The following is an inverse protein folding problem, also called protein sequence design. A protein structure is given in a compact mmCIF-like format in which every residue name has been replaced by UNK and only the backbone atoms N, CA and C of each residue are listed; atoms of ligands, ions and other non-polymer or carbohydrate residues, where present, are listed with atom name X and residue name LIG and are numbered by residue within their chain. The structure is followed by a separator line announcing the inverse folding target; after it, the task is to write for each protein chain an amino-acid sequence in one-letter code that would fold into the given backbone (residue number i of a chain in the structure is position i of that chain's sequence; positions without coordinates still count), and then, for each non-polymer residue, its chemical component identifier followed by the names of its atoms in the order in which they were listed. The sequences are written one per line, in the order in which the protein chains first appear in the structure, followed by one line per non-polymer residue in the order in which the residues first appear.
data_IF_202397086001
#
_entry.id   IF_202397086001
#
_cell.length_a   1.000
_cell.length_b   1.000
_cell.length_c   1.000
_cell.angle_alpha   90.00
_cell.angle_beta   90.00
_cell.angle_gamma   90.00
#
_symmetry.space_group_name_H-M   'P 1'
#
loop_
_entity.id
_entity.type
_entity.pdbx_description
1 polymer ?
#
# COMPACT_ATOMS: atom_id res chain seq x y z
N UNK A 1 -27.85 9.14 8.32
CA UNK A 1 -27.28 8.89 7.05
C UNK A 1 -26.16 8.25 7.62
N UNK A 2 -26.03 7.16 5.99
CA UNK A 2 -25.01 6.71 6.57
C UNK A 2 -23.27 7.22 5.65
N UNK A 3 -22.58 6.79 6.31
CA UNK A 3 -21.53 6.88 5.37
C UNK A 3 -20.04 5.83 5.24
N UNK A 4 -19.78 5.98 3.49
CA UNK A 4 -19.34 4.85 2.94
C UNK A 4 -17.78 5.15 2.87
N UNK A 5 -16.63 4.53 3.38
CA UNK A 5 -15.26 5.20 3.40
C UNK A 5 -14.70 4.25 2.72
N UNK A 6 -14.00 5.01 1.97
CA UNK A 6 -13.23 4.08 0.28
C UNK A 6 -11.73 4.79 0.46
N UNK A 7 -11.13 4.04 1.03
CA UNK A 7 -9.72 4.36 0.82
C UNK A 7 -8.88 3.71 -0.38
N UNK A 8 -9.12 4.45 -1.48
CA UNK A 8 -8.96 4.67 -2.89
C UNK A 8 -7.11 3.83 -3.48
N UNK A 9 -6.83 3.11 -2.71
CA UNK A 9 -5.49 2.74 -3.30
C UNK A 9 -5.30 2.25 -4.49
N UNK A 10 -3.78 2.76 -5.06
CA UNK A 10 -3.83 2.40 -6.11
C UNK A 10 -3.30 0.91 -7.20
N UNK A 11 -3.54 -0.03 -5.51
CA UNK A 11 -3.63 -1.66 -6.14
C UNK A 11 -4.58 -2.27 -5.29
N UNK A 12 -4.76 -1.78 -4.33
CA UNK A 12 -6.06 -2.24 -3.30
C UNK A 12 -6.99 -0.99 -2.98
N UNK A 13 -8.63 -1.25 -3.37
CA UNK A 13 -9.10 -0.10 -2.70
C UNK A 13 -9.60 -1.00 -1.37
N UNK A 14 -9.85 -0.45 0.02
CA UNK A 14 -10.44 -0.66 1.20
C UNK A 14 -12.23 -0.09 1.09
N UNK A 15 -13.33 -0.66 1.33
CA UNK A 15 -14.06 -0.02 0.94
C UNK A 15 -15.18 -0.89 1.75
N UNK A 16 -15.68 0.16 2.85
CA UNK A 16 -16.94 -0.32 3.32
C UNK A 16 -18.02 0.83 4.50
N UNK A 17 -18.62 0.44 4.48
CA UNK A 17 -19.78 1.44 5.69
C UNK A 17 -18.95 1.59 7.24
N UNK A 18 -19.16 2.56 7.12
CA UNK A 18 -18.60 2.65 9.03
C UNK A 18 -19.10 1.87 9.78
N UNK A 19 -20.52 1.28 9.70
CA UNK A 19 -20.85 0.57 10.32
C UNK A 19 -21.03 -1.33 10.32
N UNK A 20 -19.67 -1.48 9.21
CA UNK A 20 -19.29 -2.53 9.01
C UNK A 20 -18.44 -2.65 8.82
N UNK A 21 -17.85 -4.42 8.32
CA UNK A 21 -16.34 -4.66 7.95
C UNK A 21 -15.66 -4.07 6.51
N UNK A 22 -14.56 -3.96 6.87
CA UNK A 22 -14.07 -3.23 5.37
C UNK A 22 -13.16 -4.39 4.36
N UNK A 23 -13.88 -4.10 3.26
CA UNK A 23 -13.31 -5.24 2.06
C UNK A 23 -12.04 -4.37 1.58
N UNK A 24 -11.37 -5.33 1.87
CA UNK A 24 -9.88 -5.33 0.53
C UNK A 24 -10.03 -5.91 -0.62
N UNK A 25 -10.27 -5.09 -1.81
CA UNK A 25 -10.45 -5.63 -3.43
C UNK A 25 -9.47 -4.94 -3.79
N UNK A 26 -9.03 -5.56 -5.22
CA UNK A 26 -7.94 -5.09 -6.39
C UNK A 26 -8.71 -3.53 -6.92
N UNK A 27 -8.07 -2.65 -6.83
CA UNK A 27 -8.39 -1.77 -7.40
C UNK A 27 -8.23 -1.14 -8.89
N UNK A 28 -8.72 -2.61 -9.73
CA UNK A 28 -8.14 -2.84 -11.27
C UNK A 28 -9.16 -3.69 -11.91
N UNK A 29 -8.84 -3.86 -13.61
CA UNK A 29 -9.61 -4.40 -14.18
C UNK A 29 -8.32 -5.65 -14.68
N UNK A 30 -8.85 -6.88 -15.02
CA UNK A 30 -8.28 -7.94 -15.08
C UNK A 30 -8.58 -8.12 -17.03
N UNK A 31 -7.83 -8.90 -17.72
CA UNK A 31 -7.42 -9.38 -18.70
C UNK A 31 -7.36 -10.52 -19.09
N UNK A 32 -7.88 -11.99 -18.79
CA UNK A 32 -7.22 -13.30 -19.22
C UNK A 32 -6.10 -13.59 -20.89
N UNK A 33 -5.38 -14.02 -20.85
CA UNK A 33 -4.75 -14.11 -21.78
C UNK A 33 -5.23 -15.12 -22.71
N UNK A 34 -6.07 -16.13 -21.85
CA UNK A 34 -6.78 -17.26 -22.35
C UNK A 34 -8.96 -16.87 -23.27
N UNK A 35 -8.70 -16.00 -22.11
CA UNK A 35 -10.11 -14.94 -22.55
C UNK A 35 -10.16 -14.03 -22.82
N UNK A 36 -9.48 -13.44 -24.16
CA UNK A 36 -9.24 -12.34 -24.61
C UNK A 36 -10.32 -11.15 -24.55
N UNK A 37 -11.65 -11.80 -24.51
CA UNK A 37 -12.71 -10.74 -25.09
C UNK A 37 -13.45 -10.59 -23.33
N UNK A 38 -13.04 -11.63 -22.22
CA UNK A 38 -13.73 -11.17 -20.82
C UNK A 38 -12.87 -10.42 -20.15
N UNK A 39 -13.58 -8.50 -19.35
CA UNK A 39 -12.71 -8.29 -18.87
C UNK A 39 -13.16 -8.68 -17.11
N UNK A 40 -12.70 -8.69 -16.37
CA UNK A 40 -13.19 -9.06 -15.12
C UNK A 40 -12.77 -7.45 -14.27
N UNK A 41 -13.17 -7.37 -13.34
CA UNK A 41 -13.17 -6.12 -12.35
C UNK A 41 -13.09 -6.23 -10.81
N UNK A 42 -12.13 -5.79 -10.51
CA UNK A 42 -11.96 -6.22 -8.65
C UNK A 42 -11.61 -7.62 -7.86
N UNK A 43 -12.78 -7.88 -7.03
CA UNK A 43 -12.98 -8.94 -6.74
C UNK A 43 -13.27 -10.30 -7.71
N UNK A 44 -13.76 -10.02 -9.22
CA UNK A 44 -13.75 -10.98 -9.87
C UNK A 44 -12.61 -11.58 -10.46
N UNK A 45 -11.44 -11.03 -10.07
CA UNK A 45 -10.38 -11.72 -10.25
C UNK A 45 -10.95 -13.33 -9.43
N UNK A 46 -11.15 -13.31 -8.45
CA UNK A 46 -11.30 -14.77 -7.91
C UNK A 46 -12.67 -15.89 -9.01
N UNK A 47 -13.42 -15.67 -9.70
CA UNK A 47 -13.77 -16.15 -10.68
C UNK A 47 -12.97 -16.52 -11.84
N UNK A 48 -11.72 -15.75 -12.38
CA UNK A 48 -10.84 -16.33 -12.82
C UNK A 48 -10.53 -17.90 -12.41
N UNK A 49 -10.61 -18.83 -13.19
CA UNK A 49 -10.00 -20.37 -12.85
C UNK A 49 -8.86 -20.25 -13.41
N UNK A 50 -7.51 -19.45 -14.00
CA UNK A 50 -6.34 -19.32 -13.95
C UNK A 50 -6.11 -18.20 -14.34
N UNK A 51 -5.51 -17.07 -13.23
CA UNK A 51 -4.87 -16.23 -12.91
C UNK A 51 -3.51 -15.91 -13.52
N UNK A 52 -3.09 -16.56 -14.33
CA UNK A 52 -1.90 -17.04 -15.06
C UNK A 52 -1.83 -15.89 -15.95
N UNK A 53 -0.28 -15.15 -16.58
CA UNK A 53 -0.47 -14.22 -17.76
C UNK A 53 -1.64 -13.23 -17.65
N UNK A 54 -2.16 -12.55 -16.52
CA UNK A 54 -3.08 -11.74 -16.58
C UNK A 54 -2.59 -10.28 -16.75
N UNK A 55 -3.48 -9.92 -17.67
CA UNK A 55 -3.31 -8.77 -18.46
C UNK A 55 -3.79 -7.41 -17.38
N UNK A 56 -3.20 -6.52 -16.26
CA UNK A 56 -3.50 -5.59 -15.45
C UNK A 56 -3.90 -4.51 -15.87
N UNK A 57 -5.31 -4.04 -15.66
CA UNK A 57 -5.33 -2.18 -16.55
C UNK A 57 -6.12 -1.21 -14.98
N UNK A 58 -4.66 -0.64 -15.04
CA UNK A 58 -4.44 -0.23 -13.90
C UNK A 58 -4.97 1.27 -13.79
N UNK A 59 -6.15 1.59 -12.91
CA UNK A 59 -6.12 2.93 -13.03
C UNK A 59 -5.27 4.06 -12.90
N UNK A 60 -4.48 4.19 -11.68
CA UNK A 60 -3.84 4.28 -11.55
C UNK A 60 -2.37 4.38 -12.08
N UNK A 61 -1.05 5.23 -12.07
CA UNK A 61 0.23 5.45 -13.03
C UNK A 61 0.82 6.20 -12.12
N UNK A 62 2.47 5.63 -11.10
CA UNK A 62 2.87 6.19 -10.27
C UNK A 62 2.16 6.70 -9.00
N UNK A 63 1.16 5.93 -8.82
CA UNK A 63 -0.02 6.77 -7.45
C UNK A 63 -0.50 7.93 -8.14
N UNK A 64 -0.88 8.21 -9.10
CA UNK A 64 -2.38 9.36 -9.89
C UNK A 64 -2.77 8.86 -10.72
N UNK A 65 -3.99 8.84 -10.37
CA UNK A 65 -5.34 8.36 -11.20
C UNK A 65 -5.48 9.42 -12.18
N UNK A 66 -4.75 8.38 -13.80
CA UNK A 66 -5.16 9.06 -14.91
C UNK A 66 -5.66 8.34 -16.07
N UNK A 67 -6.47 6.97 -15.25
CA UNK A 67 -7.28 6.55 -16.17
C UNK A 67 -9.06 6.51 -15.66
N UNK A 68 -9.71 7.62 -15.62
CA UNK A 68 -10.56 7.22 -14.98
C UNK A 68 -11.32 6.18 -15.78
N UNK A 69 -12.11 6.18 -17.13
CA UNK A 69 -12.42 4.98 -17.62
C UNK A 69 -12.68 4.03 -16.41
N UNK A 70 -11.33 3.04 -16.47
CA UNK A 70 -10.86 2.26 -15.56
C UNK A 70 -11.54 2.34 -14.19
N UNK A 71 -11.30 3.29 -13.71
CA UNK A 71 -11.87 3.93 -12.36
C UNK A 71 -12.98 3.84 -11.74
N UNK A 72 -13.74 4.27 -13.13
CA UNK A 72 -15.06 4.36 -13.19
C UNK A 72 -15.85 3.03 -12.90
N UNK A 73 -15.50 2.22 -14.16
CA UNK A 73 -15.87 0.78 -13.70
C UNK A 73 -15.91 -0.24 -12.91
N UNK A 74 -14.85 0.17 -11.45
CA UNK A 74 -14.23 -0.37 -10.57
C UNK A 74 -15.13 0.40 -9.94
N UNK A 75 -15.72 1.63 -9.30
CA UNK A 75 -16.54 2.08 -8.61
C UNK A 75 -17.62 2.02 -9.11
N UNK A 76 -18.21 1.84 -10.00
CA UNK A 76 -19.55 1.45 -10.21
C UNK A 76 -19.68 -0.31 -10.30
N UNK A 77 -18.54 -0.87 -10.07
CA UNK A 77 -18.57 -2.20 -9.88
C UNK A 77 -19.52 -2.80 -8.12
N UNK A 78 -18.11 -1.53 -7.63
CA UNK A 78 -17.75 -1.51 -5.96
C UNK A 78 -19.19 -1.22 -5.13
N UNK A 79 -19.94 0.06 -5.91
CA UNK A 79 -21.35 0.67 -5.54
C UNK A 79 -22.46 0.20 -6.08
N UNK A 80 -22.42 -1.31 -6.93
CA UNK A 80 -23.42 -1.34 -7.99
C UNK A 80 -24.33 -2.86 -6.75
N UNK A 81 -24.94 -2.85 -7.42
CA UNK A 81 -25.92 -4.42 -6.91
C UNK A 81 -24.93 -5.44 -6.37
N UNK A 82 -24.12 -5.77 -6.89
CA UNK A 82 -23.37 -6.87 -7.00
C UNK A 82 -22.26 -6.72 -5.27
N UNK A 83 -22.21 -5.70 -5.04
CA UNK A 83 -21.17 -5.56 -3.78
C UNK A 83 -22.28 -4.61 -2.70
N UNK A 84 -21.88 -3.29 -2.57
CA UNK A 84 -22.38 -2.15 -1.63
C UNK A 84 -23.95 -1.58 -2.20
N UNK A 85 -24.16 -1.76 -2.93
CA UNK A 85 -26.07 -1.25 -3.74
C UNK A 85 -25.66 0.00 -3.08
N UNK A 86 -24.82 0.93 -3.24
CA UNK A 86 -25.25 2.48 -2.43
C UNK A 86 -26.16 2.90 -3.02
N UNK A 87 -27.06 3.75 -1.87
CA UNK A 87 -27.97 4.43 -2.07
C UNK A 87 -27.17 6.16 -2.18
N UNK A 88 -26.73 6.34 -3.04
CA UNK A 88 -25.53 7.65 -3.63
C UNK A 88 -26.49 8.80 -2.46
N UNK A 89 -27.42 9.04 -3.20
CA UNK A 89 -28.55 10.61 -2.29
C UNK A 89 -28.78 10.75 -1.00
N UNK A 90 -28.47 9.44 -0.19
CA UNK A 90 -28.64 9.48 1.32
C UNK A 90 -27.04 8.75 2.08
N UNK A 91 -26.01 8.66 1.19
CA UNK A 91 -24.60 8.60 1.59
C UNK A 91 -23.81 9.37 1.54
N UNK A 92 -23.10 9.38 2.30
CA UNK A 92 -21.53 10.94 2.86
C UNK A 92 -20.73 10.00 2.01
N UNK A 93 -20.07 10.17 1.53
CA UNK A 93 -18.49 9.21 1.01
C UNK A 93 -16.92 9.98 1.87
N UNK A 94 -16.26 9.28 2.15
CA UNK A 94 -14.93 9.45 2.85
C UNK A 94 -13.84 8.77 1.40
N UNK A 95 -13.33 9.60 1.04
CA UNK A 95 -12.83 8.56 -0.01
C UNK A 95 -11.04 9.19 -0.24
N UNK A 96 -10.08 8.35 -0.46
CA UNK A 96 -8.53 8.86 0.12
C UNK A 96 -7.92 8.96 -1.21
N UNK A 97 -7.04 10.26 -1.25
CA UNK A 97 -5.84 10.36 -2.54
C UNK A 97 -4.59 10.87 -2.11
N UNK A 98 -4.17 10.78 -3.51
CA UNK A 98 -2.17 11.26 -2.96
C UNK A 98 -2.21 12.68 -2.38
N UNK A 99 -1.08 12.68 -1.58
CA UNK A 99 -0.58 13.81 -1.47
C UNK A 99 -0.16 14.92 -2.49
N UNK A 100 -1.04 16.66 -2.78
CA UNK A 100 0.03 17.29 -3.56
C UNK A 100 -0.54 16.76 -5.10
N UNK A 101 -1.95 16.58 -5.01
CA UNK A 101 -2.67 15.76 -6.65
C UNK A 101 -2.74 17.02 -6.90
N UNK A 102 -2.67 16.46 -8.50
CA UNK A 102 -2.95 17.84 -9.32
C UNK A 102 -4.67 18.26 -9.09
N UNK A 103 -4.57 19.71 -9.48
CA UNK A 103 -5.77 20.24 -9.30
C UNK A 103 -6.96 19.73 -10.37
N UNK A 104 -6.44 19.24 -11.70
CA UNK A 104 -7.37 18.93 -12.58
C UNK A 104 -7.81 17.48 -12.48
N UNK A 105 -7.05 16.50 -11.50
CA UNK A 105 -7.40 15.44 -10.89
C UNK A 105 -8.83 15.19 -9.98
N UNK A 106 -8.53 16.10 -9.18
CA UNK A 106 -8.93 16.68 -8.02
C UNK A 106 -10.24 17.71 -8.26
N UNK A 107 -10.20 18.49 -9.54
CA UNK A 107 -11.91 18.78 -10.17
C UNK A 107 -12.34 17.85 -10.89
N UNK A 108 -12.16 16.58 -11.45
CA UNK A 108 -12.64 15.50 -12.56
C UNK A 108 -13.29 14.68 -11.01
N UNK A 109 -12.56 14.53 -9.64
CA UNK A 109 -13.19 13.50 -8.82
C UNK A 109 -14.28 14.04 -7.95
N UNK A 110 -14.16 15.59 -8.15
CA UNK A 110 -15.54 16.17 -7.59
C UNK A 110 -16.66 15.95 -8.55
N UNK A 111 -16.39 16.10 -9.92
CA UNK A 111 -17.55 16.13 -10.81
C UNK A 111 -18.01 14.57 -10.60
N UNK A 112 -17.40 13.78 -10.77
CA UNK A 112 -17.59 11.95 -10.09
C UNK A 112 -18.69 12.19 -9.18
N UNK A 113 -17.88 12.38 -8.14
CA UNK A 113 -18.81 12.46 -6.84
C UNK A 113 -19.95 13.20 -6.77
N UNK A 114 -20.06 14.71 -6.82
CA UNK A 114 -21.38 15.02 -6.93
C UNK A 114 -22.12 14.98 -8.13
N UNK A 115 -22.00 15.22 -9.14
CA UNK A 115 -22.77 15.12 -10.07
C UNK A 115 -22.90 13.97 -10.67
N UNK A 116 -21.90 12.78 -10.90
CA UNK A 116 -22.19 11.46 -11.87
C UNK A 116 -23.21 10.69 -10.46
N UNK A 117 -22.61 10.57 -9.28
CA UNK A 117 -22.93 9.80 -8.41
C UNK A 117 -23.90 10.44 -7.21
N UNK A 118 -23.77 11.69 -7.63
CA UNK A 118 -24.77 12.58 -6.48
C UNK A 118 -24.80 12.09 -5.31
N UNK A 119 -23.44 11.64 -4.54
CA UNK A 119 -23.08 11.63 -2.93
C UNK A 119 -23.50 12.53 -2.31
N UNK A 120 -24.68 12.52 -1.13
CA UNK A 120 -25.16 13.86 -0.29
C UNK A 120 -24.05 14.66 0.28
N UNK A 121 -22.70 14.14 0.89
CA UNK A 121 -21.60 14.91 1.16
C UNK A 121 -20.19 13.73 0.66
N UNK A 122 -19.08 14.93 0.69
CA UNK A 122 -17.78 13.93 0.53
C UNK A 122 -16.77 14.24 1.75
N UNK A 123 -16.02 13.95 1.64
CA UNK A 123 -14.42 14.22 2.42
C UNK A 123 -13.42 13.95 1.53
N UNK A 124 -12.48 14.69 0.84
CA UNK A 124 -11.61 13.92 0.24
C UNK A 124 -10.48 14.09 1.48
N UNK A 125 -9.64 13.32 1.58
CA UNK A 125 -8.51 13.31 2.60
C UNK A 125 -7.28 12.12 2.13
N UNK A 126 -6.08 12.45 2.77
CA UNK A 126 -5.07 11.84 2.27
C UNK A 126 -5.20 9.92 3.45
N UNK A 127 -5.02 9.48 3.34
CA UNK A 127 -4.69 7.74 3.88
C UNK A 127 -3.95 7.82 4.77
N UNK A 128 -2.96 8.64 4.64
CA UNK A 128 -1.96 9.17 6.26
C UNK A 128 -2.62 10.07 6.91
N UNK A 129 -3.49 10.86 6.59
CA UNK A 129 -3.91 11.74 7.62
C UNK A 129 -5.29 10.94 8.83
N UNK A 130 -6.06 9.64 7.60
CA UNK A 130 -6.92 9.01 8.50
C UNK A 130 -6.20 8.20 9.19
N UNK A 131 -4.86 7.78 9.09
CA UNK A 131 -3.82 7.01 9.75
C UNK A 131 -3.37 7.47 11.11
N UNK A 132 -3.11 8.92 10.62
CA UNK A 132 -2.70 9.75 11.86
C UNK A 132 -3.95 9.95 12.75
N UNK A 133 -4.92 10.38 12.18
CA UNK A 133 -6.42 10.28 13.45
C UNK A 133 -6.55 9.22 13.71
N UNK A 134 -6.16 8.24 13.97
CA UNK A 134 -6.15 6.42 14.02
C UNK A 134 -5.82 6.96 15.44
N UNK A 135 -4.58 6.85 15.07
CA UNK A 135 -3.00 6.91 16.39
C UNK A 135 -2.86 8.04 17.43
N UNK A 136 -3.95 9.08 16.95
CA UNK A 136 -4.56 9.86 18.31
C UNK A 136 -5.16 10.00 18.83
N UNK A 137 -5.93 9.36 18.16
CA UNK A 137 -7.46 8.64 19.02
C UNK A 137 -6.81 7.16 20.20
N UNK A 138 -5.98 6.60 19.70
CA UNK A 138 -5.39 5.61 20.47
C UNK A 138 -4.18 6.09 21.39
N UNK A 139 -3.74 7.12 21.49
CA UNK A 139 -2.95 7.57 22.00
C UNK A 139 -3.22 9.23 21.94
N UNK A 140 -4.28 9.46 23.00
CA UNK A 140 -4.25 10.87 23.03
C UNK A 140 -3.67 11.95 23.77
N UNK A 141 -2.44 11.28 24.97
CA UNK A 141 -1.75 12.06 25.06
C UNK A 141 -0.29 12.90 24.21
N UNK A 142 -0.23 12.08 22.71
CA UNK A 142 0.74 11.96 21.93
C UNK A 142 0.40 13.48 21.10
N UNK A 143 0.96 14.55 21.12
CA UNK A 143 1.17 15.44 19.80
C UNK A 143 1.31 15.56 18.36
N UNK A 144 2.16 14.83 18.60
CA UNK A 144 3.04 14.58 17.24
C UNK A 144 2.71 12.99 16.73
N UNK A 145 2.73 12.28 15.33
CA UNK A 145 3.33 11.22 15.21
C UNK A 145 3.85 11.68 13.53
N UNK A 146 4.80 10.99 13.23
CA UNK A 146 5.09 10.53 11.76
C UNK A 146 4.41 9.30 10.68
N UNK A 147 3.53 9.32 10.33
CA UNK A 147 3.57 8.38 9.56
C UNK A 147 4.05 7.98 8.09
N UNK A 148 4.70 6.71 8.21
CA UNK A 148 5.38 6.12 7.24
C UNK A 148 4.34 4.95 6.23
N UNK A 149 3.46 5.42 5.01
CA UNK A 149 2.78 4.45 4.63
C UNK A 149 3.57 4.02 3.53
N UNK A 150 4.03 2.54 3.43
CA UNK A 150 4.91 2.03 2.11
C UNK A 150 4.14 1.28 1.70
N UNK A 151 3.51 1.99 0.58
CA UNK A 151 2.41 1.01 -0.17
C UNK A 151 2.65 0.47 -1.55
N UNK A 152 2.50 0.44 -2.86
CA UNK A 152 2.34 -0.35 -4.44
C UNK A 152 2.90 0.90 -5.12
N UNK A 153 2.62 2.00 -5.20
CA UNK A 153 3.81 2.66 -6.05
C UNK A 153 4.63 3.75 -5.41
N UNK A 154 4.78 4.01 -4.20
CA UNK A 154 5.44 4.90 -3.57
C UNK A 154 5.70 4.12 -1.87
N UNK A 155 6.77 4.98 -1.24
CA UNK A 155 6.32 5.36 0.50
C UNK A 155 6.50 7.23 0.26
N UNK A 156 4.99 7.20 1.04
CA UNK A 156 4.82 9.02 1.93
C UNK A 156 5.69 8.56 3.18
N UNK A 157 6.11 9.66 3.74
CA UNK A 157 6.16 10.06 5.35
C UNK A 157 5.95 11.80 5.33
N UNK A 158 5.21 11.52 6.06
CA UNK A 158 3.73 12.83 6.60
C UNK A 158 3.91 12.96 8.20
N UNK A 159 4.73 14.24 8.50
CA UNK A 159 4.48 14.29 10.04
C UNK A 159 3.22 15.30 10.44
N UNK A 160 2.57 14.52 11.44
CA UNK A 160 1.49 15.17 11.72
C UNK A 160 1.30 15.45 13.02
N UNK A 161 0.99 16.58 13.39
CA UNK A 161 1.08 17.60 15.28
C UNK A 161 -0.30 17.86 15.11
N UNK A 162 -1.69 17.63 16.21
CA UNK A 162 -2.73 17.91 16.52
C UNK A 162 -3.54 17.50 15.51
N UNK A 163 -3.65 16.19 14.73
CA UNK A 163 -3.99 15.90 13.98
C UNK A 163 -3.49 17.09 12.31
N UNK A 164 -2.91 18.22 12.40
CA UNK A 164 -2.98 18.72 11.22
C UNK A 164 -1.03 18.42 10.45
N UNK A 165 -1.18 17.58 9.20
CA UNK A 165 0.03 17.83 8.60
C UNK A 165 0.95 18.92 8.83
N UNK A 166 2.40 18.64 8.52
CA UNK A 166 3.55 19.44 8.36
C UNK A 166 4.07 19.59 7.12
N UNK A 167 3.02 20.00 6.01
CA UNK A 167 3.49 20.40 4.36
C UNK A 167 4.71 20.22 4.14
N UNK A 168 5.33 21.42 4.68
CA UNK A 168 6.79 21.62 4.13
C UNK A 168 7.94 20.27 4.58
N UNK A 169 7.95 19.21 5.59
CA UNK A 169 8.20 17.96 5.89
C UNK A 169 7.62 16.92 5.25
N UNK A 170 6.98 16.99 4.38
CA UNK A 170 6.23 15.74 3.85
C UNK A 170 6.98 15.56 2.35
N UNK A 171 8.12 13.94 2.79
CA UNK A 171 8.58 13.39 1.94
C UNK A 171 7.87 12.17 1.54
N UNK A 172 8.18 12.39 -0.11
CA UNK A 172 7.45 11.36 -1.31
C UNK A 172 8.75 10.08 -1.63
N UNK A 173 9.24 8.85 -1.78
CA UNK A 173 9.64 8.16 -2.25
C UNK A 173 9.15 7.14 -3.09
N UNK A 174 9.42 7.53 -4.34
CA UNK A 174 9.08 6.68 -5.47
C UNK A 174 9.59 5.54 -5.72
N UNK A 175 9.56 4.53 -4.63
CA UNK A 175 10.39 2.98 -4.68
C UNK A 175 8.66 2.31 -3.74
N UNK A 176 7.99 1.46 -4.35
CA UNK A 176 6.64 0.85 -3.60
C UNK A 176 6.56 -0.50 -3.74
N UNK A 177 5.48 -1.29 -3.60
CA UNK A 177 5.57 -2.55 -4.08
C UNK A 177 5.74 -3.37 -5.51
N UNK A 178 4.76 -2.29 -6.47
CA UNK A 178 5.01 -2.54 -7.83
C UNK A 178 6.47 -2.41 -8.06
N UNK A 179 7.39 -1.83 -7.83
CA UNK A 179 8.87 -1.74 -8.50
C UNK A 179 9.30 -3.15 -8.01
N UNK A 180 9.32 -3.40 -6.60
CA UNK A 180 9.98 -5.07 -6.11
C UNK A 180 9.49 -5.86 -6.95
N UNK A 181 7.71 -5.81 -7.23
CA UNK A 181 7.16 -7.36 -7.74
C UNK A 181 8.16 -7.38 -8.95
N UNK A 182 8.15 -5.96 -9.73
CA UNK A 182 8.58 -5.99 -10.88
C UNK A 182 10.27 -6.28 -11.43
N UNK A 183 11.09 -5.77 -9.90
CA UNK A 183 12.57 -6.56 -9.95
C UNK A 183 12.77 -7.70 -10.03
N UNK A 184 11.81 -8.16 -8.81
CA UNK A 184 11.83 -10.10 -8.29
C UNK A 184 11.44 -10.59 -9.99
N UNK A 185 10.62 -10.27 -11.03
CA UNK A 185 10.18 -10.49 -12.18
C UNK A 185 11.43 -10.39 -13.47
N UNK A 186 12.56 -9.72 -12.80
CA UNK A 186 13.83 -9.71 -13.84
C UNK A 186 14.38 -10.73 -13.51
N UNK A 187 14.53 -10.62 -12.17
CA UNK A 187 15.99 -11.95 -11.35
C UNK A 187 15.34 -12.76 -11.94
N UNK A 188 14.29 -13.49 -11.64
CA UNK A 188 13.95 -14.89 -12.11
C UNK A 188 13.62 -15.31 -13.40
N UNK A 189 13.20 -14.00 -14.71
CA UNK A 189 13.31 -14.49 -15.45
C UNK A 189 14.65 -14.42 -16.29
N UNK A 190 15.43 -14.03 -15.58
CA UNK A 190 17.06 -13.87 -16.18
C UNK A 190 17.53 -15.39 -15.51
N UNK A 191 17.42 -16.25 -14.29
CA UNK A 191 17.89 -16.48 -13.87
C UNK A 191 17.95 -18.08 -14.28
N UNK A 192 15.86 -18.45 -13.82
CA UNK A 192 15.28 -19.36 -13.32
C UNK A 192 14.32 -20.22 -14.93
N UNK A 193 13.27 -19.34 -15.17
CA UNK A 193 12.24 -19.46 -15.27
C UNK A 193 11.76 -17.76 -15.76
N UNK A 194 11.15 -17.51 -17.22
CA UNK A 194 10.79 -16.27 -17.74
C UNK A 194 8.93 -16.40 -17.26
N UNK A 195 8.96 -15.08 -16.13
CA UNK A 195 8.11 -15.07 -15.75
C UNK A 195 7.57 -13.69 -15.85
N UNK A 196 7.95 -12.85 -16.98
CA UNK A 196 7.40 -11.28 -16.94
C UNK A 196 6.00 -11.27 -17.40
N UNK A 197 5.55 -12.12 -17.38
CA UNK A 197 3.79 -11.88 -17.78
C UNK A 197 3.41 -12.44 -16.40
N UNK A 198 3.95 -12.79 -15.86
CA UNK A 198 3.02 -13.44 -14.11
C UNK A 198 3.35 -13.04 -13.22
N UNK A 199 3.06 -11.79 -13.82
CA UNK A 199 2.62 -10.48 -12.28
C UNK A 199 1.84 -10.57 -10.92
N UNK A 200 0.96 -11.30 -11.16
CA UNK A 200 0.23 -12.08 -10.19
C UNK A 200 0.76 -13.11 -9.32
N UNK A 201 1.26 -13.84 -9.71
CA UNK A 201 2.06 -14.95 -9.05
C UNK A 201 3.45 -14.27 -8.67
N UNK A 202 4.15 -13.64 -8.97
CA UNK A 202 5.46 -13.15 -8.33
C UNK A 202 5.36 -12.30 -7.18
N UNK A 203 3.91 -11.14 -7.49
CA UNK A 203 3.65 -10.54 -6.60
C UNK A 203 2.96 -11.76 -4.61
N UNK A 204 2.32 -12.43 -5.54
CA UNK A 204 2.23 -13.66 -4.46
C UNK A 204 3.94 -14.63 -4.03
N UNK A 205 4.40 -14.56 -4.96
CA UNK A 205 5.97 -15.25 -4.61
C UNK A 205 6.68 -13.67 -3.46
N UNK A 206 6.64 -13.33 -3.94
CA UNK A 206 6.99 -11.73 -3.13
C UNK A 206 6.56 -11.70 -1.57
N UNK A 207 5.33 -11.83 -1.71
CA UNK A 207 4.38 -11.51 -0.67
C UNK A 207 4.94 -12.90 0.95
N UNK A 208 5.10 -13.95 0.26
CA UNK A 208 5.35 -14.90 1.14
C UNK A 208 6.52 -15.38 0.92
N UNK A 209 7.40 -15.03 0.74
CA UNK A 209 8.68 -15.33 0.77
C UNK A 209 10.11 -14.19 0.65
N UNK A 210 9.40 -13.00 0.81
CA UNK A 210 10.56 -12.07 1.05
C UNK A 210 10.55 -11.66 3.09
N UNK A 211 11.87 -10.70 3.27
CA UNK A 211 12.08 -10.19 4.31
C UNK A 211 12.98 -9.18 4.26
N UNK A 212 12.91 -8.29 5.50
CA UNK A 212 14.02 -7.47 5.44
C UNK A 212 15.23 -7.71 6.36
N UNK A 213 16.31 -8.00 5.68
CA UNK A 213 17.75 -8.53 6.24
C UNK A 213 18.06 -7.21 7.77
N UNK A 214 18.40 -7.59 8.86
CA UNK A 214 19.11 -7.04 10.30
C UNK A 214 20.35 -6.79 9.97
N UNK A 215 21.03 -7.63 9.08
CA UNK A 215 22.60 -7.64 8.59
C UNK A 215 22.80 -8.15 7.29
N UNK A 216 23.00 -7.63 6.51
CA UNK A 216 22.53 -8.03 4.93
C UNK A 216 23.70 -8.86 4.28
N UNK A 217 25.03 -8.03 4.50
CA UNK A 217 26.20 -8.78 4.26
C UNK A 217 26.41 -10.10 5.05
N UNK A 218 25.79 -10.30 6.34
CA UNK A 218 26.35 -11.45 7.21
C UNK A 218 24.87 -12.54 5.93
N UNK A 219 23.60 -11.86 5.71
CA UNK A 219 22.20 -13.19 4.79
C UNK A 219 23.03 -13.02 3.41
N UNK A 220 23.51 -11.97 3.15
CA UNK A 220 23.99 -12.40 1.74
C UNK A 220 25.64 -13.77 2.16
N UNK A 221 26.13 -13.60 3.03
CA UNK A 221 27.30 -14.57 3.07
C UNK A 221 27.06 -16.40 3.32
N UNK A 222 25.49 -16.04 4.22
CA UNK A 222 24.81 -17.52 4.26
C UNK A 222 24.18 -18.37 3.03
N UNK A 223 23.95 -17.41 2.29
CA UNK A 223 22.97 -17.52 0.68
C UNK A 223 24.25 -17.84 -0.19
N UNK A 224 25.73 -17.17 -0.14
CA UNK A 224 26.70 -18.13 -1.05
C UNK A 224 26.91 -19.67 -0.57
N UNK A 225 26.55 -20.14 0.65
CA UNK A 225 27.29 -21.36 0.93
C UNK A 225 26.26 -22.40 0.26
N UNK A 226 26.51 -23.47 0.51
CA UNK A 226 25.89 -24.87 -0.76
C UNK A 226 25.23 -25.79 0.76
N UNK A 227 24.24 -26.53 0.16
CA UNK A 227 23.39 -27.33 1.00
C UNK A 227 22.79 -27.15 2.24
N UNK A 228 22.88 -27.67 3.21
CA UNK A 228 21.92 -27.41 4.13
C UNK A 228 22.56 -26.14 4.78
N UNK A 229 23.80 -25.71 4.86
CA UNK A 229 24.75 -24.72 5.68
C UNK A 229 23.66 -23.51 5.12
N UNK A 230 23.01 -23.21 3.77
CA UNK A 230 22.28 -22.01 2.73
C UNK A 230 21.03 -21.88 4.02
N UNK A 231 20.75 -21.43 5.11
CA UNK A 231 18.86 -21.06 5.78
C UNK A 231 18.65 -20.19 4.76
N UNK A 232 18.92 -19.60 4.43
CA UNK A 232 18.11 -18.21 3.47
C UNK A 232 17.59 -19.23 2.11
N UNK A 233 17.96 -19.75 1.47
CA UNK A 233 17.65 -20.78 -0.07
C UNK A 233 15.95 -21.37 0.32
N UNK A 234 15.33 -21.32 -0.31
CA UNK A 234 13.95 -21.63 -0.23
C UNK A 234 13.92 -22.50 -1.45
N UNK A 235 12.47 -23.47 -1.40
CA UNK A 235 12.21 -23.58 -3.16
C UNK A 235 10.65 -23.32 -2.83
N UNK A 236 9.39 -22.66 -3.50
CA UNK A 236 8.63 -22.31 -3.45
C UNK A 236 8.06 -23.12 -5.03
N UNK A 237 6.91 -23.60 -4.71
CA UNK A 237 6.12 -24.28 -5.24
C UNK A 237 5.27 -23.59 -6.58
N UNK A 238 5.33 -22.96 -7.40
CA UNK A 238 4.05 -22.11 -8.27
C UNK A 238 2.92 -23.17 -8.38
N UNK A 239 1.98 -22.18 -8.42
CA UNK A 239 0.64 -22.73 -8.46
C UNK A 239 0.45 -23.51 -10.66
N UNK A 240 -0.52 -23.83 -10.27
CA UNK A 240 -0.44 -24.58 -11.96
C UNK A 240 -1.85 -24.84 -11.90
N UNK A 241 -2.72 -24.26 -11.08
CA UNK A 241 -4.28 -23.82 -10.83
C UNK A 241 -5.39 -24.57 -11.80
N UNK A 242 -4.71 -25.88 -11.44
CA UNK A 242 -5.68 -26.95 -11.33
C UNK A 242 -5.66 -28.01 -10.41
N UNK A 243 -4.53 -28.06 -9.88
CA UNK A 243 -3.88 -29.08 -8.56
C UNK A 243 -3.92 -27.98 -7.32
N UNK A 244 -2.79 -26.84 -7.34
CA UNK A 244 -2.35 -26.03 -6.83
C UNK A 244 -2.59 -24.87 -7.29
N UNK A 245 -3.96 -24.20 -6.92
CA UNK A 245 -4.41 -23.16 -6.80
C UNK A 245 -3.31 -21.64 -6.40
N UNK A 246 -2.75 -21.55 -5.33
CA UNK A 246 -1.56 -20.94 -4.30
C UNK A 246 -0.19 -21.60 -4.40
N UNK A 247 0.51 -20.97 -4.48
CA UNK A 247 1.95 -21.65 -4.47
C UNK A 247 2.22 -21.79 -2.85
N UNK A 248 3.16 -22.28 -2.77
CA UNK A 248 3.92 -22.48 -0.96
C UNK A 248 5.21 -22.45 -1.04
N UNK A 249 5.55 -22.07 -0.09
CA UNK A 249 7.11 -22.53 0.33
C UNK A 249 7.32 -24.22 0.74
N UNK A 250 7.96 -25.23 -0.03
CA UNK A 250 8.54 -26.56 0.42
C UNK A 250 8.95 -26.05 1.90
N UNK A 251 8.22 -27.24 2.90
CA UNK A 251 9.09 -27.31 4.11
C UNK A 251 10.84 -27.91 3.65
N UNK A 252 11.10 -27.11 4.85
CA UNK A 252 12.95 -27.33 4.68
C UNK A 252 13.44 -29.07 4.61
N UNK A 253 12.81 -29.64 5.32
CA UNK A 253 12.99 -31.11 5.71
C UNK A 253 12.61 -31.92 3.81
N UNK A 254 11.63 -31.58 3.50
CA UNK A 254 11.53 -31.86 1.93
C UNK A 254 11.97 -31.06 0.23
N UNK A 255 12.85 -30.34 1.07
CA UNK A 255 13.51 -29.86 0.47
C UNK A 255 14.97 -30.78 -0.58
N UNK A 256 14.93 -30.69 -1.57
CA UNK A 256 15.96 -31.46 -2.81
C UNK A 256 16.83 -30.61 -3.02
N UNK A 257 17.90 -30.43 -2.24
CA UNK A 257 19.41 -29.29 -2.39
C UNK A 257 20.52 -29.93 -3.23
N UNK A 258 20.40 -31.04 -3.32
CA UNK A 258 21.01 -31.91 -4.85
C UNK A 258 20.26 -33.02 -5.45
N UNK A 259 20.08 -32.06 -7.15
CA UNK A 259 19.70 -32.99 -7.95
C UNK A 259 17.96 -32.29 -8.26
N UNK A 260 17.48 -32.75 -8.97
CA UNK A 260 15.99 -32.26 -9.67
C UNK A 260 14.81 -33.18 -8.80
N UNK A 261 13.81 -32.42 -8.86
CA UNK A 261 12.94 -33.11 -8.12
C UNK A 261 12.40 -34.06 -8.96
N UNK A 262 11.47 -35.09 -8.55
CA UNK A 262 10.91 -36.02 -9.08
C UNK A 262 9.39 -36.03 -9.54
N UNK A 263 9.01 -34.97 -9.01
CA UNK A 263 7.21 -34.15 -8.86
C UNK A 263 7.37 -33.36 -10.32
N UNK A 264 6.13 -33.79 -11.03
CA UNK A 264 6.08 -32.75 -12.09
C UNK A 264 5.54 -31.12 -11.90
N UNK A 265 6.09 -31.07 -10.34
CA UNK A 265 5.84 -29.53 -9.79
C UNK A 265 6.92 -28.39 -10.69
N UNK A 266 6.26 -27.32 -10.64
CA UNK A 266 7.28 -26.18 -11.22
C UNK A 266 7.91 -25.45 -9.74
N UNK A 267 8.84 -25.67 -9.74
CA UNK A 267 9.52 -25.35 -8.51
C UNK A 267 10.45 -23.89 -8.56
N UNK A 268 10.17 -22.98 -8.03
CA UNK A 268 10.92 -21.61 -8.14
C UNK A 268 12.34 -21.93 -6.73
N UNK A 269 13.37 -21.63 -7.24
CA UNK A 269 14.43 -21.56 -5.96
C UNK A 269 14.84 -20.40 -5.63
N UNK A 270 14.40 -19.70 -4.48
CA UNK A 270 14.71 -18.36 -3.92
C UNK A 270 15.99 -18.34 -3.16
N UNK A 271 16.99 -17.38 -3.21
CA UNK A 271 18.16 -16.77 -2.27
C UNK A 271 18.28 -15.94 -1.69
N UNK A 272 19.02 -15.26 -2.09
CA UNK A 272 19.61 -13.56 -1.73
C UNK A 272 18.62 -12.54 -2.41
N UNK A 273 17.89 -13.24 -3.17
CA UNK A 273 16.61 -11.96 -3.59
C UNK A 273 15.15 -12.10 -2.95
N UNK A 274 15.44 -13.08 -1.59
CA UNK A 274 14.33 -13.05 -0.81
C UNK A 274 14.32 -11.87 0.19
N UNK A 275 15.57 -10.81 0.21
CA UNK A 275 15.97 -9.64 1.23
C UNK A 275 16.88 -9.00 -0.08
N UNK A 276 17.35 -8.99 -0.58
CA UNK A 276 17.92 -8.53 -1.71
C UNK A 276 17.01 -7.50 -2.42
N UNK A 277 15.48 -7.86 -2.63
CA UNK A 277 14.67 -7.26 -3.37
C UNK A 277 13.85 -6.10 -2.36
N UNK A 278 13.61 -6.33 -1.00
CA UNK A 278 13.16 -5.71 -0.22
C UNK A 278 13.92 -4.57 0.33
N UNK A 279 15.43 -5.05 -0.09
CA UNK A 279 17.19 -3.91 0.08
C UNK A 279 16.56 -2.41 -0.50
N UNK A 280 15.66 -2.52 -1.47
CA UNK A 280 15.72 -1.27 -1.97
C UNK A 280 14.84 -0.41 -1.80
N UNK A 281 14.25 -1.21 -0.35
CA UNK A 281 13.41 -0.27 -0.11
C UNK A 281 14.06 0.81 0.98
N UNK A 282 15.45 0.52 1.46
CA UNK A 282 16.54 1.21 2.26
C UNK A 282 17.54 1.69 1.45
N UNK A 283 17.78 0.68 0.53
CA UNK A 283 19.02 1.35 -0.58
C UNK A 283 18.67 1.32 -2.16
N UNK A 284 17.53 2.75 -2.37
CA UNK A 284 17.19 2.37 -3.78
C UNK A 284 18.32 2.73 -4.81
N UNK A 285 19.66 3.60 -4.30
CA UNK A 285 21.19 3.42 -4.87
C UNK A 285 21.41 2.13 -5.73
N UNK A 286 20.97 0.74 -5.07
CA UNK A 286 21.46 -0.30 -5.60
C UNK A 286 20.88 -0.95 -6.93
N UNK A 287 19.68 0.03 -7.89
CA UNK A 287 19.25 -0.54 -8.61
C UNK A 287 19.38 0.60 -10.01
N UNK A 288 19.89 1.88 -9.10
CA UNK A 288 20.27 2.72 -9.90
C UNK A 288 19.27 4.07 -9.70
N UNK A 289 18.42 4.11 -8.78
CA UNK A 289 17.69 5.34 -8.04
C UNK A 289 18.05 5.97 -7.13
N UNK A 290 18.18 6.83 -7.60
CA UNK A 290 19.04 8.21 -6.86
C UNK A 290 18.17 9.13 -5.79
N UNK A 291 17.55 7.87 -4.67
CA UNK A 291 16.53 8.56 -3.94
C UNK A 291 16.61 7.94 -2.41
N UNK A 292 16.32 9.15 -1.22
CA UNK A 292 16.40 8.61 -0.16
C UNK A 292 15.77 7.16 0.62
N UNK A 293 16.77 6.07 1.18
CA UNK A 293 16.26 5.25 1.89
C UNK A 293 15.18 5.28 2.66
N UNK A 294 14.08 4.67 3.01
CA UNK A 294 12.99 4.90 4.45
C UNK A 294 13.56 5.67 5.41
N UNK A 295 14.80 5.05 6.41
CA UNK A 295 15.27 5.47 7.61
C UNK A 295 15.76 6.70 7.39
N UNK A 296 16.65 7.15 6.20
CA UNK A 296 17.38 8.53 5.93
C UNK A 296 16.00 9.46 5.56
N UNK A 297 15.23 9.43 4.77
CA UNK A 297 13.83 10.19 4.60
C UNK A 297 13.05 10.28 5.35
N UNK A 298 13.10 9.68 7.00
CA UNK A 298 11.95 9.66 7.93
C UNK A 298 13.17 10.86 8.97
N UNK A 299 14.47 10.14 8.95
CA UNK A 299 15.05 11.19 9.96
C UNK A 299 15.59 13.11 9.22
N UNK A 300 15.51 13.05 7.90
CA UNK A 300 15.60 14.01 7.27
C UNK A 300 14.08 14.91 6.71
N UNK A 301 12.62 13.98 6.82
CA UNK A 301 11.71 14.50 7.40
C UNK A 301 11.37 14.94 8.73
N UNK A 302 12.07 14.74 9.75
CA UNK A 302 11.90 15.57 11.05
C UNK A 302 12.95 16.47 11.08
N UNK A 303 14.19 16.72 10.77
CA UNK A 303 15.03 17.49 10.71
C UNK A 303 14.69 18.60 10.17
N UNK A 304 13.93 18.85 9.23
CA UNK A 304 12.93 19.85 8.63
C UNK A 304 12.07 20.79 9.74
N UNK A 305 11.34 19.98 10.32
CA UNK A 305 10.71 20.44 11.67
C UNK A 305 11.96 21.40 12.79
N UNK A 306 10.83 21.98 13.42
CA UNK A 306 11.39 22.81 14.71
C UNK A 306 12.35 22.02 15.64
N UNK A 307 13.43 22.28 16.03
CA UNK A 307 13.98 21.31 17.10
C UNK A 307 13.38 20.82 18.31
N UNK A 308 12.28 21.91 19.20
CA UNK A 308 11.54 21.43 20.17
C UNK A 308 10.54 20.65 19.96
N UNK A 309 9.80 20.35 18.41
CA UNK A 309 9.12 18.96 17.91
C UNK A 309 9.59 17.89 17.56
N UNK A 310 11.50 17.98 17.33
CA UNK A 310 11.71 16.64 16.58
C UNK A 310 11.56 15.45 17.61
N UNK A 311 11.86 15.92 19.12
CA UNK A 311 11.52 14.51 19.89
C UNK A 311 10.25 13.74 19.86
N UNK A 312 9.32 14.20 19.56
CA UNK A 312 7.85 13.92 20.27
C UNK A 312 7.70 13.05 18.51
N UNK A 313 8.23 13.27 17.25
CA UNK A 313 8.33 12.65 16.00
C UNK A 313 8.89 11.42 16.19
N UNK A 314 10.08 11.51 16.30
CA UNK A 314 11.31 10.23 16.65
C UNK A 314 10.38 9.28 17.43
N UNK A 315 9.34 9.78 18.52
CA UNK A 315 9.32 9.05 19.52
C UNK A 315 7.98 8.18 19.28
N UNK A 316 7.38 8.73 17.85
CA UNK A 316 6.17 8.31 17.47
C UNK A 316 6.03 8.15 15.88
N UNK A 317 6.53 7.16 15.51
CA UNK A 317 6.76 6.63 14.02
C UNK A 317 5.79 5.38 13.77
N UNK A 318 4.92 5.90 12.60
CA UNK A 318 3.59 4.60 12.58
C UNK A 318 3.54 4.47 11.61
N UNK A 319 3.82 3.11 10.72
CA UNK A 319 4.35 2.21 9.68
C UNK A 319 2.79 1.79 9.44
N UNK A 320 2.29 2.31 7.87
CA UNK A 320 1.17 1.63 7.32
C UNK A 320 1.92 1.12 6.06
N UNK A 321 0.81 0.46 5.47
CA UNK A 321 1.00 0.30 3.69
C UNK A 321 1.42 -0.97 4.01
N UNK A 322 1.35 -1.82 2.22
CA UNK A 322 1.48 -3.18 2.21
C UNK A 322 3.17 -3.68 3.07
N UNK A 323 4.02 -2.82 1.83
CA UNK A 323 5.10 -3.52 2.52
C UNK A 323 6.07 -3.88 3.99
N UNK A 324 5.37 -2.68 5.11
CA UNK A 324 5.50 -3.16 6.02
C UNK A 324 5.07 -4.28 6.81
N UNK A 325 4.22 -4.84 5.92
CA UNK A 325 4.38 -6.25 6.35
C UNK A 325 5.07 -7.31 5.80
N UNK A 326 6.77 -7.12 5.39
CA UNK A 326 7.84 -7.50 5.58
C UNK A 326 8.12 -7.74 6.33
N UNK A 327 8.45 -9.66 7.46
CA UNK A 327 9.22 -9.89 8.48
C UNK A 327 10.39 -8.86 8.24
N UNK A 328 10.67 -8.45 9.87
CA UNK A 328 11.74 -7.11 10.31
C UNK A 328 11.73 -6.13 9.68
N UNK A 329 11.09 -5.85 8.65
CA UNK A 329 10.70 -4.22 8.38
C UNK A 329 10.55 -3.25 9.69
N UNK A 330 9.99 -3.50 10.32
CA UNK A 330 9.52 -2.41 11.24
C UNK A 330 11.03 -2.34 12.19
N UNK A 331 11.65 -3.54 12.73
CA UNK A 331 13.14 -3.73 13.31
C UNK A 331 14.18 -2.96 12.48
N UNK A 332 13.96 -3.06 10.96
CA UNK A 332 15.44 -2.34 10.46
C UNK A 332 14.83 -1.11 10.60
N UNK A 333 13.99 -0.51 10.28
CA UNK A 333 13.04 1.06 9.92
C UNK A 333 13.63 1.40 12.09
N UNK A 334 13.33 0.66 13.11
CA UNK A 334 13.83 0.86 13.99
C UNK A 334 15.26 1.21 14.46
N UNK A 335 16.14 0.49 13.69
CA UNK A 335 17.42 0.36 14.03
C UNK A 335 18.24 1.43 13.16
N UNK A 336 18.09 1.41 11.83
CA UNK A 336 18.38 2.88 11.30
C UNK A 336 18.15 4.12 11.77
N UNK A 337 16.77 4.23 12.11
CA UNK A 337 16.40 5.69 12.14
C UNK A 337 16.79 5.85 13.56
N UNK A 338 17.21 4.82 15.06
CA UNK A 338 17.76 4.82 16.05
C UNK A 338 19.52 5.27 15.68
N UNK A 339 20.04 4.52 15.00
CA UNK A 339 21.47 5.12 14.83
C UNK A 339 21.72 6.08 14.38
N UNK A 340 20.73 6.67 13.59
CA UNK A 340 20.75 8.47 12.56
C UNK A 340 20.30 9.39 13.65
N UNK A 341 19.66 8.98 14.86
CA UNK A 341 18.84 10.02 15.61
C UNK A 341 20.06 10.14 17.08
N UNK A 342 20.02 11.38 17.80
CA UNK A 342 21.02 11.98 18.63
C UNK A 342 20.53 10.86 19.94
N UNK A 343 21.20 10.54 20.66
CA UNK A 343 20.99 9.51 22.12
C UNK A 343 20.32 9.92 22.79
N UNK A 344 19.99 11.34 23.34
CA UNK A 344 18.86 12.01 24.49
C UNK A 344 17.78 11.86 23.45
N UNK A 345 17.49 11.82 22.52
CA UNK A 345 15.92 11.51 21.92
C UNK A 345 15.07 9.85 22.24
N UNK A 346 14.41 9.80 22.47
CA UNK A 346 13.30 8.36 22.58
C UNK A 346 13.08 8.27 20.60
N UNK A 347 13.27 6.86 20.37
CA UNK A 347 12.70 6.48 19.51
C UNK A 347 11.80 5.25 19.14
N UNK A 348 10.55 5.47 19.07
CA UNK A 348 9.74 4.61 18.64
C UNK A 348 9.26 4.03 17.24
N UNK A 349 8.83 2.88 16.77
CA UNK A 349 8.67 2.63 15.70
C UNK A 349 7.31 1.40 16.07
N UNK A 350 6.20 2.17 15.90
CA UNK A 350 4.69 1.23 15.63
C UNK A 350 4.11 0.71 14.57
N UNK A 351 4.15 -0.75 14.31
CA UNK A 351 3.24 -1.03 13.20
C UNK A 351 2.21 -1.87 13.89
N UNK A 352 1.16 -1.26 13.71
CA UNK A 352 -0.34 -1.37 13.94
C UNK A 352 -0.77 -2.80 13.44
N UNK A 353 -1.36 -3.65 14.09
CA UNK A 353 -1.81 -5.06 13.76
C UNK A 353 -2.05 -4.97 12.37
N UNK A 354 -3.50 -4.43 12.09
CA UNK A 354 -3.83 -3.97 10.39
C UNK A 354 -3.03 -3.11 9.33
N UNK A 355 -1.78 -2.84 9.47
CA UNK A 355 -1.46 -2.03 8.57
C UNK A 355 -1.78 -1.33 7.14
N UNK A 356 -2.56 -2.84 6.07
CA UNK A 356 -3.09 -2.57 5.26
C UNK A 356 -4.33 -1.24 5.21
N UNK A 357 -5.35 -2.26 6.93
CA UNK A 357 -6.89 -1.27 6.90
C UNK A 357 -6.52 0.14 7.63
N UNK A 358 -5.62 0.50 8.12
CA UNK A 358 -5.23 1.55 9.12
C UNK A 358 -5.71 2.78 8.76
N UNK A 359 -5.98 2.87 7.45
CA UNK A 359 -6.28 3.82 7.28
C UNK A 359 -7.88 4.08 7.28
N UNK A 360 -8.64 3.60 6.33
CA UNK A 360 -9.68 2.99 6.54
C UNK A 360 -10.39 3.08 8.11
N UNK A 361 -9.87 2.57 8.62
CA UNK A 361 -10.72 2.16 9.92
C UNK A 361 -9.91 3.29 10.77
N UNK A 362 -9.04 4.43 10.34
CA UNK A 362 -9.36 6.13 10.71
C UNK A 362 -9.92 7.18 9.98
N UNK A 363 -10.57 6.51 8.92
CA UNK A 363 -11.50 7.32 8.14
C UNK A 363 -13.18 6.82 8.64
N UNK A 364 -13.60 5.36 8.94
CA UNK A 364 -14.40 4.76 9.69
C UNK A 364 -14.31 5.78 11.24
N UNK A 365 -13.82 6.38 12.00
CA UNK A 365 -13.66 6.93 13.25
C UNK A 365 -13.69 8.43 13.13
N UNK A 366 -13.23 9.15 12.03
CA UNK A 366 -13.86 10.25 11.60
C UNK A 366 -15.43 10.37 11.50
N UNK A 367 -16.03 9.61 10.99
CA UNK A 367 -17.22 9.01 10.58
C UNK A 367 -17.80 9.32 11.77
N UNK A 368 -17.44 9.11 12.94
CA UNK A 368 -18.07 9.01 14.07
C UNK A 368 -17.86 9.93 15.07
N UNK A 369 -17.04 10.96 14.59
CA UNK A 369 -16.94 12.20 15.52
C UNK A 369 -17.69 13.23 15.15
N UNK A 370 -17.88 14.43 16.26
CA UNK A 370 -19.22 15.04 16.10
C UNK A 370 -18.54 16.51 15.14
N UNK A 371 -17.20 16.78 14.98
CA UNK A 371 -16.93 17.33 13.83
C UNK A 371 -17.18 16.97 12.47
N UNK A 372 -17.62 15.45 12.19
CA UNK A 372 -17.43 15.11 10.87
C UNK A 372 -18.14 15.98 9.93
N UNK A 373 -19.22 16.43 10.30
CA UNK A 373 -20.32 17.77 9.60
C UNK A 373 -19.72 19.08 9.19
N UNK A 374 -18.31 19.37 9.74
CA UNK A 374 -17.73 20.33 9.44
C UNK A 374 -17.33 19.90 8.49
N UNK A 375 -16.37 18.99 8.21
CA UNK A 375 -15.24 18.26 7.36
C UNK A 375 -15.65 18.26 6.33
N UNK A 376 -16.94 17.23 5.95
CA UNK A 376 -17.50 17.26 4.63
C UNK A 376 -18.12 18.54 3.83
N UNK A 377 -18.13 18.69 2.55
CA UNK A 377 -18.33 19.18 1.26
C UNK A 377 -19.74 18.67 1.12
N UNK A 378 -21.24 19.28 1.19
CA UNK A 378 -22.46 18.95 1.20
C UNK A 378 -22.67 18.98 -0.60
N UNK A 379 -23.37 18.59 -1.54
CA UNK A 379 -23.66 18.40 -2.64
C UNK A 379 -24.60 19.92 -2.60
N UNK A 380 -24.95 20.62 -2.04
CA UNK A 380 -25.94 21.61 -2.43
C UNK A 380 -24.51 22.64 -2.32
N UNK A 381 -23.71 22.76 -1.32
CA UNK A 381 -22.74 23.54 -0.97
C UNK A 381 -21.85 23.57 -2.40
N UNK A 382 -21.24 22.66 -3.02
CA UNK A 382 -20.94 21.94 -4.58
C UNK A 382 -21.80 22.58 -5.57
N UNK A 383 -23.09 22.48 -5.55
CA UNK A 383 -23.66 23.39 -6.27
C UNK A 383 -23.76 24.52 -6.16
N UNK A 384 -23.94 25.05 -5.66
CA UNK A 384 -23.45 26.38 -5.35
C UNK A 384 -22.51 27.18 -5.18
N UNK A 385 -21.47 26.24 -4.88
CA UNK A 385 -19.64 26.84 -4.90
C UNK A 385 -18.95 26.84 -5.83
N UNK A 386 -19.85 25.20 -6.81
CA UNK A 386 -18.38 24.54 -7.40
C UNK A 386 -17.29 23.73 -6.59
N UNK A 387 -16.00 23.78 -7.49
CA UNK A 387 -15.04 23.55 -6.47
C UNK A 387 -14.36 24.08 -5.68
N UNK A 388 -14.43 25.20 -5.74
CA UNK A 388 -13.76 26.26 -4.61
C UNK A 388 -14.25 26.11 -3.36
N UNK A 389 -15.21 25.46 -3.15
CA UNK A 389 -15.65 24.85 -1.58
C UNK A 389 -14.91 23.79 -0.87
N UNK A 390 -14.43 22.94 -2.15
CA UNK A 390 -14.03 21.79 -1.54
C UNK A 390 -12.25 21.92 -1.98
N UNK A 391 -11.90 23.01 -2.38
CA UNK A 391 -10.47 23.29 -2.22
C UNK A 391 -10.07 23.92 -0.91
N UNK A 392 -11.15 24.78 -0.62
CA UNK A 392 -11.17 25.73 0.71
C UNK A 392 -11.18 24.71 2.27
N UNK A 393 -12.20 23.44 1.90
CA UNK A 393 -12.02 22.42 2.94
C UNK A 393 -10.97 21.39 3.13
N UNK A 394 -10.65 20.77 1.65
CA UNK A 394 -10.31 19.52 1.77
C UNK A 394 -8.91 20.10 2.00
N UNK A 395 -7.97 19.87 3.33
CA UNK A 395 -6.69 19.80 3.08
C UNK A 395 -6.19 18.76 2.32
N UNK A 396 -5.95 18.90 0.97
CA UNK A 396 -5.02 17.23 0.23
C UNK A 396 -3.40 17.60 0.27
#
# INVERSE_FOLDING_TARGET
MTTLVLDNGAYNAKIGYSHENVSVIPNCQFRSKTARLKTFTANQIDEIKDPSGLFYILPFQKGYLVNWDVQRQVWDYLFGKEMYQVDFLDTNIIITEPYFNFTSIQESMNEILFEEYQFQAVLRVNAGALSAHRYFRDNPSELCCIIVDSGYSFTHIVPYCRSKKKKEAIIRINVGGKLLTNHLKEIISYRQLHVMDETHVINQVKEDVCYVSQDFYRDMDIAKLKGEENTVMIDYVLPDFSTIKKGFCKPREEMVLSGKYKSGEQILRLANERFAVPEILFNPSDIGIQEMGIPEAIVYSIQNLPEEMQPHFFKNIVLTGGNSLFPGFRDRVYSEVRCLTPTDYDVSVVLPENPITYAWEGGKLISENDDFEDMVVTREDYEENGHSVCEEKFDI
#
